data_IF_924212919662
#
_entry.id   IF_924212919662
#
_cell.length_a   1.000
_cell.length_b   1.000
_cell.length_c   1.000
_cell.angle_alpha   90.00
_cell.angle_beta   90.00
_cell.angle_gamma   90.00
#
_symmetry.space_group_name_H-M   'P 1'
#
loop_
_entity.id
_entity.type
_entity.pdbx_description
1 polymer ?
#
# COMPACT_ATOMS: atom_id res chain seq x y z
N UNK A 1 -2.56 -24.67 -10.75
CA UNK A 1 -1.11 -24.36 -12.07
C UNK A 1 -1.41 -22.70 -12.23
N UNK A 2 -2.74 -22.69 -12.70
CA UNK A 2 -2.70 -21.03 -13.66
C UNK A 2 -2.34 -19.76 -11.91
N UNK A 3 -3.90 -20.12 -11.28
CA UNK A 3 -4.08 -19.14 -10.34
C UNK A 3 -2.23 -19.10 -9.69
N UNK A 4 -1.49 -20.11 -9.37
CA UNK A 4 -0.16 -19.85 -8.80
C UNK A 4 0.73 -19.39 -9.31
N UNK A 5 0.98 -19.50 -10.60
CA UNK A 5 1.61 -18.64 -11.55
C UNK A 5 1.06 -17.03 -11.66
N UNK A 6 0.19 -16.88 -11.82
CA UNK A 6 -0.66 -15.79 -11.45
C UNK A 6 -0.02 -15.18 -9.99
N UNK A 7 0.24 -15.81 -9.41
CA UNK A 7 0.68 -15.40 -7.51
C UNK A 7 1.70 -15.06 -7.42
N UNK A 8 2.54 -15.77 -7.85
CA UNK A 8 4.09 -15.65 -8.00
C UNK A 8 4.60 -14.51 -8.84
N UNK A 9 3.95 -14.11 -10.17
CA UNK A 9 3.80 -12.97 -10.90
C UNK A 9 3.27 -12.05 -10.13
N UNK A 10 2.27 -11.72 -9.32
CA UNK A 10 1.95 -10.56 -8.30
C UNK A 10 3.12 -10.21 -7.64
N UNK A 11 3.78 -11.22 -6.74
CA UNK A 11 4.56 -11.29 -5.57
C UNK A 11 5.96 -10.82 -6.82
N UNK A 12 6.15 -11.40 -7.62
CA UNK A 12 7.40 -10.63 -8.37
C UNK A 12 6.94 -8.92 -8.72
N UNK A 13 5.99 -8.71 -9.11
CA UNK A 13 5.46 -7.46 -9.27
C UNK A 13 5.52 -6.59 -8.58
N UNK A 14 5.54 -6.78 -7.26
CA UNK A 14 5.66 -6.12 -5.84
C UNK A 14 6.93 -5.56 -5.47
N UNK A 15 7.79 -6.96 -5.94
CA UNK A 15 9.10 -6.96 -5.59
C UNK A 15 9.80 -6.23 -6.79
N UNK A 16 9.32 -6.41 -7.68
CA UNK A 16 10.38 -5.36 -8.82
C UNK A 16 10.00 -3.79 -8.49
N UNK A 17 8.57 -3.63 -8.40
CA UNK A 17 8.11 -2.46 -7.51
C UNK A 17 8.75 -1.29 -6.47
N UNK A 18 9.01 -2.37 -5.35
CA UNK A 18 9.70 -2.00 -4.46
C UNK A 18 11.38 -1.66 -4.61
N UNK A 19 11.80 -2.56 -5.14
CA UNK A 19 12.95 -2.64 -6.02
C UNK A 19 13.12 -1.37 -7.20
N UNK A 20 12.64 -1.01 -7.85
CA UNK A 20 12.90 0.24 -8.85
C UNK A 20 12.65 1.65 -7.77
N UNK A 21 11.94 1.36 -6.48
CA UNK A 21 11.44 2.27 -5.76
C UNK A 21 12.47 2.82 -5.05
N UNK A 22 13.26 1.83 -4.50
CA UNK A 22 14.84 1.60 -3.72
C UNK A 22 15.61 2.38 -4.70
N UNK A 23 15.80 1.99 -5.93
CA UNK A 23 16.96 2.76 -6.98
C UNK A 23 16.72 3.92 -6.99
N UNK A 24 15.35 4.73 -7.13
CA UNK A 24 15.11 5.90 -7.91
C UNK A 24 15.91 6.94 -6.72
N UNK A 25 16.45 6.55 -5.82
CA UNK A 25 17.31 7.61 -4.70
C UNK A 25 18.21 7.87 -5.17
N UNK A 26 19.27 7.65 -6.78
CA UNK A 26 20.38 8.16 -7.07
C UNK A 26 20.22 9.03 -8.12
N UNK A 27 19.80 9.33 -8.46
CA UNK A 27 19.57 10.24 -9.90
C UNK A 27 18.52 11.01 -10.36
N UNK A 28 17.92 11.47 -9.15
CA UNK A 28 16.27 12.30 -10.38
C UNK A 28 15.99 13.45 -9.16
N UNK A 29 16.06 14.81 -9.53
CA UNK A 29 16.01 15.93 -8.57
C UNK A 29 14.73 15.92 -8.36
N UNK A 30 14.44 16.11 -6.86
CA UNK A 30 12.79 15.91 -6.48
C UNK A 30 11.92 17.41 -6.60
N UNK A 31 11.14 16.75 -7.83
CA UNK A 31 9.86 17.34 -7.58
C UNK A 31 8.99 17.24 -6.28
N UNK A 32 8.85 18.44 -6.30
CA UNK A 32 8.38 18.27 -4.88
C UNK A 32 7.13 17.78 -4.53
N UNK A 33 6.68 16.70 -5.12
CA UNK A 33 4.78 16.08 -5.27
C UNK A 33 4.88 14.70 -4.91
N UNK A 34 6.36 14.18 -4.72
CA UNK A 34 6.71 12.51 -4.46
C UNK A 34 7.17 12.74 -3.83
N UNK A 35 7.10 13.07 -1.90
CA UNK A 35 7.29 11.92 -0.73
C UNK A 35 8.00 10.53 -0.99
N UNK A 36 9.13 10.50 -1.23
CA UNK A 36 10.36 9.40 -1.99
C UNK A 36 9.33 8.21 -0.74
N UNK A 37 8.76 7.35 -1.08
CA UNK A 37 8.41 6.17 0.00
C UNK A 37 9.36 5.30 0.85
N UNK A 38 10.62 5.63 0.94
CA UNK A 38 11.70 5.56 1.89
C UNK A 38 11.44 6.33 3.05
N UNK A 39 10.70 7.70 2.48
CA UNK A 39 10.39 8.71 3.95
C UNK A 39 9.03 8.22 3.92
N UNK A 40 8.79 7.72 3.16
CA UNK A 40 6.81 7.00 3.96
C UNK A 40 7.12 5.80 4.63
N UNK A 41 8.07 4.70 4.33
CA UNK A 41 8.66 3.73 5.26
C UNK A 41 8.64 4.18 6.65
N UNK A 42 9.55 5.43 6.69
CA UNK A 42 10.31 5.84 8.19
C UNK A 42 9.11 6.82 8.58
N UNK A 43 8.52 7.29 8.01
CA UNK A 43 6.95 8.31 8.44
C UNK A 43 5.75 7.27 8.99
N UNK A 44 5.77 6.24 8.47
CA UNK A 44 4.16 4.87 7.99
C UNK A 44 5.56 3.92 9.09
N UNK A 45 5.05 3.29 10.34
CA UNK A 45 5.57 2.21 10.70
C UNK A 45 4.79 0.88 9.60
N UNK A 46 5.74 0.28 9.23
CA UNK A 46 4.95 -1.31 8.38
C UNK A 46 3.95 -1.66 9.80
N UNK A 47 2.87 -2.27 8.90
CA UNK A 47 1.59 -3.08 9.64
C UNK A 47 2.46 -4.39 10.02
N UNK A 48 2.15 -4.31 11.03
CA UNK A 48 2.70 -6.27 11.74
C UNK A 48 0.82 -7.11 12.40
N UNK A 49 0.94 -7.60 11.51
CA UNK A 49 -0.63 -8.53 11.62
C UNK A 49 -0.77 -9.29 13.26
N UNK A 50 0.43 -9.78 13.51
CA UNK A 50 0.37 -9.89 15.08
C UNK A 50 0.59 -9.20 16.23
N UNK A 51 0.56 -7.98 16.16
CA UNK A 51 0.92 -7.08 17.04
C UNK A 51 -0.27 -5.72 17.27
N UNK A 52 -0.04 -5.34 15.64
CA UNK A 52 -1.02 -4.27 15.24
C UNK A 52 -2.38 -4.30 14.95
N UNK A 53 -3.57 -3.61 15.19
CA UNK A 53 -5.14 -3.89 15.27
C UNK A 53 -5.09 -2.45 14.18
N UNK A 54 -5.67 -3.41 12.79
CA UNK A 54 -5.78 -2.87 11.59
C UNK A 54 -6.92 -1.51 11.32
N UNK A 55 -7.65 -1.21 12.72
CA UNK A 55 -8.34 -0.20 12.43
C UNK A 55 -7.50 1.40 13.18
N UNK A 56 -6.67 0.69 14.26
CA UNK A 56 -5.87 1.60 14.70
C UNK A 56 -4.74 2.32 13.21
N UNK A 57 -4.20 1.02 12.90
CA UNK A 57 -3.48 1.17 11.55
C UNK A 57 -4.18 1.93 10.28
N UNK A 58 -4.99 1.72 10.47
CA UNK A 58 -5.73 3.04 8.95
C UNK A 58 -6.05 4.29 9.65
N UNK A 59 -6.32 4.44 11.10
CA UNK A 59 -6.37 5.56 11.33
C UNK A 59 -5.20 6.63 11.61
N UNK A 60 -3.94 6.08 11.65
CA UNK A 60 -2.73 6.68 11.73
C UNK A 60 -2.24 6.85 10.39
N UNK A 61 -1.99 5.55 9.31
CA UNK A 61 -2.44 5.92 8.11
C UNK A 61 -3.11 7.31 7.25
N UNK A 62 -4.34 7.38 7.63
CA UNK A 62 -4.67 8.70 7.33
C UNK A 62 -4.64 10.16 7.91
N UNK A 63 -4.54 10.30 9.19
CA UNK A 63 -3.56 10.79 10.09
C UNK A 63 -2.66 11.47 9.08
N UNK A 64 -1.67 10.72 8.78
CA UNK A 64 -0.21 11.19 8.71
C UNK A 64 -0.42 11.00 6.94
N UNK A 65 -1.53 10.98 5.99
CA UNK A 65 -1.32 11.07 4.52
C UNK A 65 -2.65 12.37 4.48
N UNK A 66 -2.88 12.64 5.05
CA UNK A 66 -3.26 14.52 5.33
C UNK A 66 -2.26 15.36 5.67
N UNK A 67 -1.70 14.76 6.70
CA UNK A 67 -0.51 15.84 7.25
C UNK A 67 0.69 16.03 5.86
N UNK A 68 0.95 15.15 5.26
CA UNK A 68 1.97 15.39 3.84
C UNK A 68 1.12 15.69 2.54
N UNK A 69 0.00 15.55 2.75
CA UNK A 69 -1.02 15.88 1.57
C UNK A 69 -0.84 14.91 0.53
N UNK A 70 -0.60 13.73 0.89
CA UNK A 70 -0.27 13.19 -0.53
C UNK A 70 -2.13 12.41 -0.89
N UNK A 71 -2.14 12.53 -2.01
CA UNK A 71 -3.22 12.87 -2.77
C UNK A 71 -4.19 11.51 -2.88
N UNK A 72 -5.77 11.76 -2.16
CA UNK A 72 -5.75 10.78 -1.97
C UNK A 72 -6.44 9.19 -3.00
N UNK A 73 -6.38 9.56 -3.97
CA UNK A 73 -5.96 8.64 -5.21
C UNK A 73 -4.73 7.88 -4.77
N UNK A 74 -3.95 7.72 -4.68
CA UNK A 74 -2.59 7.17 -3.95
C UNK A 74 -2.94 6.47 -2.67
N UNK A 75 -4.00 6.79 -1.92
CA UNK A 75 -4.01 6.46 -0.59
C UNK A 75 -4.03 4.65 -0.37
N UNK A 76 -4.66 3.98 -1.70
CA UNK A 76 -5.10 2.69 -1.27
C UNK A 76 -3.48 2.04 -1.90
N UNK A 77 -2.54 2.69 -3.52
CA UNK A 77 -0.91 2.34 -3.70
C UNK A 77 -0.78 2.66 -2.45
N UNK A 78 -0.55 3.58 -1.70
CA UNK A 78 1.07 3.92 -0.73
C UNK A 78 0.23 2.69 0.61
N UNK A 79 -1.03 2.46 0.80
CA UNK A 79 -1.37 0.97 1.83
C UNK A 79 -1.20 0.18 1.54
N UNK A 80 -1.70 -0.41 0.06
CA UNK A 80 -1.06 -2.08 -0.18
C UNK A 80 0.74 -1.89 0.20
N UNK A 81 1.03 -0.89 -0.18
CA UNK A 81 2.42 -0.86 -0.20
C UNK A 81 3.80 -0.94 1.39
N UNK A 82 2.48 -0.78 2.50
CA UNK A 82 3.06 -0.72 3.84
C UNK A 82 1.99 -2.59 4.13
N UNK A 83 1.20 -2.70 3.81
CA UNK A 83 0.89 -4.24 4.24
C UNK A 83 1.92 -5.20 3.82
N UNK A 84 1.78 -6.35 4.90
CA UNK A 84 2.48 -7.44 4.84
C UNK A 84 1.74 -8.53 3.50
N UNK A 85 2.26 -8.90 2.33
CA UNK A 85 2.46 -9.56 1.36
C UNK A 85 0.95 -10.36 1.50
N UNK A 86 1.11 -11.44 3.04
CA UNK A 86 -0.01 -11.77 2.97
C UNK A 86 -1.95 -11.39 3.29
N UNK A 87 -1.48 -10.16 3.92
CA UNK A 87 -2.39 -9.42 4.01
C UNK A 87 -3.27 -8.73 2.43
N UNK A 88 -1.98 -8.37 1.83
CA UNK A 88 -2.58 -7.64 0.46
C UNK A 88 -3.10 -8.94 -0.40
N UNK A 89 -2.60 -9.91 -0.57
CA UNK A 89 -3.36 -11.59 -0.98
C UNK A 89 -4.77 -11.99 -0.52
N UNK A 90 -4.73 -11.58 0.63
CA UNK A 90 -6.59 -11.74 1.78
C UNK A 90 -7.27 -10.90 0.55
N UNK A 91 -6.76 -9.71 0.95
CA UNK A 91 -7.86 -8.30 0.27
C UNK A 91 -8.79 -9.17 -1.40
N UNK A 92 -9.60 -9.47 -1.28
CA UNK A 92 -10.23 -10.08 -2.22
C UNK A 92 -10.12 -8.98 -3.49
N UNK A 93 -9.37 -9.46 -4.64
CA UNK A 93 -9.77 -8.34 -6.33
C UNK A 93 -10.73 -8.20 -6.61
N UNK A 94 -11.72 -7.59 -5.70
CA UNK A 94 -13.20 -7.54 -5.98
C UNK A 94 -13.08 -6.63 -7.55
N UNK A 95 -12.72 -7.14 -8.36
CA UNK A 95 -13.17 -6.70 -9.56
C UNK A 95 -14.99 -6.11 -10.06
N UNK A 96 -15.00 -5.41 -9.64
CA UNK A 96 -16.27 -4.49 -9.84
C UNK A 96 -17.64 -5.06 -9.01
N UNK A 97 -17.55 -5.26 -7.56
CA UNK A 97 -18.82 -5.33 -7.00
C UNK A 97 -19.27 -3.58 -6.20
N UNK A 98 -20.29 -3.20 -6.32
CA UNK A 98 -20.80 -2.14 -6.16
C UNK A 98 -20.94 -2.00 -4.74
N UNK A 99 -19.88 -1.07 -3.91
CA UNK A 99 -19.67 -0.61 -2.79
C UNK A 99 -21.14 -0.31 -1.74
N UNK A 100 -22.34 -0.25 -2.63
CA UNK A 100 -22.99 0.63 -2.40
C UNK A 100 -24.64 -0.31 -1.96
N UNK A 101 -24.43 -1.54 -1.08
CA UNK A 101 -25.22 -2.16 -0.72
C UNK A 101 -24.12 -2.50 0.54
N UNK A 102 -24.09 -1.83 1.75
CA UNK A 102 -23.69 -2.34 3.73
C UNK A 102 -25.35 -1.39 3.93
N UNK A 103 -26.47 -2.86 3.34
CA UNK A 103 -27.41 -2.44 4.55
C UNK A 103 -26.92 -2.90 5.97
N UNK A 104 -27.28 -1.87 7.02
CA UNK A 104 -27.02 -2.35 8.23
C UNK A 104 -28.82 -2.98 8.69
N UNK A 105 -28.01 -4.31 8.93
CA UNK A 105 -29.24 -4.73 9.66
C UNK A 105 -29.02 -4.66 11.58
#
# INVERSE_FOLDING_TARGET
>A
MEREMEFELQKLRIEQLRKAYLDSSVGKKPDKRSTPCHELAKMFQRFDSKNDGISLYLSLFERRAKKIDINSKDWISRLLMLLPPDLVQSIPQKSGENFDNYTYN
#
